data_IF_949248079967
#
_entry.id   IF_949248079967
#
_cell.length_a   1.000
_cell.length_b   1.000
_cell.length_c   1.000
_cell.angle_alpha   90.00
_cell.angle_beta   90.00
_cell.angle_gamma   90.00
#
_symmetry.space_group_name_H-M   'P 1'
#
loop_
_entity.id
_entity.type
_entity.pdbx_description
1 polymer ?
#
# COMPACT_ATOMS: atom_id res chain seq x y z
N UNK A 1 50.97 86.88 -66.44
CA UNK A 1 50.40 88.05 -66.84
C UNK A 1 48.83 87.35 -66.94
N UNK A 2 48.11 87.46 -65.51
CA UNK A 2 47.16 88.04 -65.54
C UNK A 2 46.01 88.58 -66.47
N UNK A 3 44.80 88.55 -66.71
CA UNK A 3 43.83 88.43 -65.26
C UNK A 3 42.22 88.61 -65.72
N UNK A 4 41.52 87.50 -65.30
CA UNK A 4 39.82 87.69 -65.08
C UNK A 4 39.15 87.50 -66.13
N UNK A 5 38.05 87.36 -66.47
CA UNK A 5 37.25 86.98 -65.36
C UNK A 5 35.88 86.40 -66.19
N UNK A 6 35.17 85.43 -65.92
CA UNK A 6 33.70 85.03 -65.40
C UNK A 6 32.44 84.88 -66.76
N UNK A 7 32.03 83.86 -66.94
CA UNK A 7 30.41 83.52 -65.87
C UNK A 7 30.38 82.21 -66.03
N UNK A 8 29.48 81.50 -65.08
CA UNK A 8 29.08 80.32 -65.46
C UNK A 8 29.48 79.06 -64.66
N UNK A 9 29.08 78.96 -63.53
CA UNK A 9 28.34 78.09 -62.54
C UNK A 9 28.87 77.81 -61.23
N UNK A 10 28.13 77.60 -60.10
CA UNK A 10 27.96 77.32 -58.83
C UNK A 10 28.12 76.51 -58.45
N UNK A 11 28.98 76.12 -57.40
CA UNK A 11 29.01 75.14 -56.44
C UNK A 11 28.47 75.43 -55.09
N UNK A 12 27.98 74.11 -54.45
CA UNK A 12 27.85 73.82 -52.57
C UNK A 12 26.24 74.09 -52.37
N UNK A 13 25.39 73.31 -51.64
CA UNK A 13 25.95 72.70 -50.48
C UNK A 13 26.27 73.90 -48.85
N UNK A 14 24.69 73.98 -48.69
CA UNK A 14 24.64 73.54 -47.06
C UNK A 14 23.60 74.86 -46.81
N UNK A 15 22.98 73.47 -45.22
CA UNK A 15 21.58 74.29 -44.54
C UNK A 15 20.43 74.07 -45.04
N UNK A 16 19.07 74.06 -44.21
CA UNK A 16 18.85 73.30 -43.09
C UNK A 16 17.58 73.07 -43.20
N UNK A 17 17.03 72.20 -42.24
CA UNK A 17 15.78 71.62 -41.87
C UNK A 17 14.44 71.27 -42.40
N UNK A 18 14.13 69.88 -42.12
CA UNK A 18 12.77 69.49 -41.18
C UNK A 18 12.30 67.46 -41.34
N UNK A 19 12.43 67.07 -40.30
CA UNK A 19 11.63 65.91 -40.16
C UNK A 19 9.80 66.18 -40.24
N UNK A 20 9.63 65.16 -40.88
CA UNK A 20 8.91 64.53 -39.85
C UNK A 20 8.81 62.61 -39.74
N UNK A 21 8.63 62.17 -38.96
CA UNK A 21 8.56 60.96 -38.21
C UNK A 21 7.19 60.27 -39.01
N UNK A 22 7.46 58.46 -39.09
CA UNK A 22 6.62 57.38 -39.06
C UNK A 22 7.33 56.09 -40.12
N UNK A 23 7.37 55.19 -39.05
CA UNK A 23 7.27 54.19 -38.44
C UNK A 23 5.87 53.10 -39.05
N UNK A 24 6.38 52.44 -39.47
CA UNK A 24 5.55 50.98 -39.03
C UNK A 24 5.00 49.66 -40.43
N UNK A 25 5.02 48.78 -39.55
CA UNK A 25 4.21 47.67 -40.66
C UNK A 25 4.51 46.75 -41.56
N UNK A 26 5.98 46.03 -41.25
CA UNK A 26 5.67 44.90 -41.82
C UNK A 26 6.64 43.74 -41.11
N UNK A 27 7.16 44.44 -39.73
CA UNK A 27 7.77 43.36 -38.58
C UNK A 27 6.52 42.94 -37.43
N UNK A 28 5.47 43.97 -36.75
CA UNK A 28 4.37 43.41 -35.95
C UNK A 28 3.82 42.23 -36.24
N UNK A 29 3.18 41.79 -37.52
CA UNK A 29 2.52 40.70 -37.54
C UNK A 29 3.15 39.43 -37.60
N UNK A 30 4.20 38.95 -37.54
CA UNK A 30 4.75 37.79 -37.74
C UNK A 30 5.47 37.65 -35.89
N UNK A 31 5.61 38.97 -35.72
CA UNK A 31 5.95 38.47 -33.77
C UNK A 31 4.82 38.00 -32.92
N UNK A 32 3.71 39.55 -33.35
CA UNK A 32 2.01 39.07 -32.83
C UNK A 32 1.97 37.40 -32.71
N UNK A 33 1.87 36.35 -34.04
CA UNK A 33 1.77 35.13 -34.03
C UNK A 33 2.69 34.22 -33.64
N UNK A 34 3.70 34.32 -33.67
CA UNK A 34 4.66 33.83 -32.84
C UNK A 34 4.35 33.53 -31.22
N UNK A 35 3.73 34.54 -30.75
CA UNK A 35 3.73 35.07 -29.21
C UNK A 35 2.51 34.57 -28.79
N UNK A 36 1.32 34.27 -29.68
CA UNK A 36 0.58 33.88 -29.21
C UNK A 36 0.14 32.15 -28.66
N UNK A 37 0.95 32.15 -29.82
CA UNK A 37 1.45 30.56 -29.79
C UNK A 37 1.92 29.89 -28.84
N UNK A 38 2.64 30.11 -28.19
CA UNK A 38 3.59 30.38 -26.54
C UNK A 38 2.98 30.46 -25.80
N UNK A 39 1.83 31.15 -25.97
CA UNK A 39 1.18 31.49 -24.06
C UNK A 39 -0.04 30.34 -24.07
N UNK A 40 -0.30 29.79 -25.32
CA UNK A 40 -1.09 28.72 -25.11
C UNK A 40 -0.95 27.38 -25.21
N UNK A 41 0.49 26.94 -25.28
CA UNK A 41 0.75 25.60 -24.96
C UNK A 41 1.13 25.66 -23.66
N UNK A 42 1.49 26.42 -22.88
CA UNK A 42 1.99 26.03 -20.86
C UNK A 42 0.73 25.68 -20.12
N UNK A 43 -0.35 25.93 -20.67
CA UNK A 43 -1.38 26.12 -19.32
C UNK A 43 -1.90 25.05 -19.32
N UNK A 44 -2.33 24.03 -20.60
CA UNK A 44 -2.67 22.76 -20.45
C UNK A 44 -2.19 21.58 -19.85
N UNK A 45 -0.67 21.73 -19.44
CA UNK A 45 0.32 20.88 -18.80
C UNK A 45 0.12 20.50 -17.04
N UNK A 46 -0.41 21.80 -16.29
CA UNK A 46 -0.40 21.40 -15.06
C UNK A 46 -1.31 20.71 -14.35
N UNK A 47 -2.58 20.06 -15.06
CA UNK A 47 -3.68 19.48 -14.39
C UNK A 47 -3.28 18.44 -14.63
N UNK A 48 -3.01 17.91 -15.39
CA UNK A 48 -2.57 16.27 -15.78
C UNK A 48 -1.54 15.56 -15.19
N UNK A 49 -0.22 16.70 -14.17
CA UNK A 49 0.49 15.74 -13.33
C UNK A 49 -0.36 15.50 -11.63
N UNK A 50 -1.09 16.70 -11.36
CA UNK A 50 -1.90 16.49 -9.99
C UNK A 50 -2.48 14.98 -10.09
N UNK A 51 -3.24 14.73 -10.79
CA UNK A 51 -4.01 14.08 -11.01
C UNK A 51 -3.48 12.46 -10.92
N UNK A 52 -2.24 12.20 -11.73
CA UNK A 52 -1.20 11.25 -11.54
C UNK A 52 -0.88 11.27 -10.21
N UNK A 53 -0.28 12.21 -9.76
CA UNK A 53 0.24 12.68 -8.17
C UNK A 53 -1.01 11.72 -7.16
N UNK A 54 -2.00 12.30 -7.18
CA UNK A 54 -3.55 11.77 -6.28
C UNK A 54 -3.59 10.53 -6.57
N UNK A 55 -3.27 9.77 -7.95
CA UNK A 55 -3.88 8.09 -8.03
C UNK A 55 -2.24 7.79 -7.55
N UNK A 56 -1.34 7.52 -7.65
CA UNK A 56 -0.36 7.23 -7.77
C UNK A 56 -0.23 7.56 -5.98
N UNK A 57 -0.14 8.44 -5.27
CA UNK A 57 -0.30 9.22 -3.79
C UNK A 57 -1.54 7.96 -2.82
N UNK A 58 -3.04 8.19 -3.49
CA UNK A 58 -3.71 7.09 -3.25
C UNK A 58 -3.21 5.28 -3.26
N UNK A 59 -3.07 4.94 -4.39
CA UNK A 59 -2.02 3.16 -4.57
C UNK A 59 -0.88 3.37 -3.42
N UNK A 60 0.05 4.44 -3.33
CA UNK A 60 0.70 4.18 -2.20
C UNK A 60 0.43 4.50 -1.15
N UNK A 61 -0.21 5.18 -0.79
CA UNK A 61 -1.47 5.03 0.47
C UNK A 61 -1.70 3.56 1.39
N UNK A 62 -2.69 3.34 -0.05
CA UNK A 62 -3.34 1.84 0.21
C UNK A 62 -2.28 0.80 0.10
N UNK A 63 -0.98 0.99 -0.52
CA UNK A 63 -0.01 0.09 -0.36
C UNK A 63 0.21 -0.44 1.47
N UNK A 64 0.89 0.77 1.73
CA UNK A 64 1.50 1.56 2.94
C UNK A 64 0.67 1.08 4.00
N UNK A 65 -1.03 1.54 4.22
CA UNK A 65 -1.96 1.10 5.20
C UNK A 65 -2.00 -0.47 4.85
N UNK A 66 -2.15 -1.37 3.86
CA UNK A 66 -2.25 -2.58 3.60
C UNK A 66 -0.78 -3.10 4.43
N UNK A 67 0.48 -2.66 4.66
CA UNK A 67 1.82 -3.10 4.77
C UNK A 67 1.81 -2.56 6.77
N UNK A 68 1.14 -1.72 6.84
CA UNK A 68 0.99 -1.50 8.43
C UNK A 68 0.07 -2.23 9.21
N UNK A 69 -1.06 -2.38 8.02
CA UNK A 69 -2.01 -3.86 8.86
C UNK A 69 -1.24 -4.59 8.92
N UNK A 70 -0.56 -5.36 8.26
CA UNK A 70 -0.21 -6.06 8.08
C UNK A 70 0.92 -6.56 9.61
N UNK A 71 1.54 -5.71 9.81
CA UNK A 71 2.70 -5.42 11.15
C UNK A 71 1.96 -5.16 12.27
N UNK A 72 0.70 -4.72 11.95
CA UNK A 72 0.34 -4.94 13.11
C UNK A 72 -0.64 -5.87 13.49
N UNK A 73 -0.93 -6.86 12.47
CA UNK A 73 -1.43 -8.52 12.52
C UNK A 73 -0.52 -9.28 13.09
N UNK A 74 1.15 -8.85 12.38
CA UNK A 74 2.06 -9.94 13.06
C UNK A 74 2.48 -9.74 14.42
N UNK A 75 2.42 -8.14 15.07
CA UNK A 75 2.76 -7.89 16.18
C UNK A 75 1.45 -8.72 17.41
N UNK A 76 0.40 -8.64 16.92
CA UNK A 76 -1.03 -9.24 17.24
C UNK A 76 -0.55 -10.91 18.12
N UNK A 77 -0.31 -11.46 16.67
CA UNK A 77 0.08 -13.06 16.72
C UNK A 77 1.29 -13.52 17.48
N UNK A 78 2.12 -12.39 17.35
CA UNK A 78 3.84 -12.64 18.00
C UNK A 78 3.28 -12.51 19.57
N UNK A 79 2.94 -11.15 19.88
CA UNK A 79 2.68 -10.91 21.29
C UNK A 79 1.75 -11.70 22.16
N UNK A 80 0.30 -12.52 21.54
CA UNK A 80 -0.37 -13.35 22.06
C UNK A 80 0.30 -14.99 21.91
N UNK A 81 1.27 -15.27 21.50
CA UNK A 81 1.65 -16.67 21.47
C UNK A 81 0.85 -17.59 21.41
N UNK A 82 -0.35 -17.19 20.43
CA UNK A 82 -1.84 -17.78 19.91
C UNK A 82 -2.07 -17.55 18.87
N UNK A 83 -1.96 -19.37 18.03
CA UNK A 83 -2.55 -19.12 16.66
C UNK A 83 -3.72 -18.77 16.34
N UNK A 84 -4.58 -18.04 17.02
CA UNK A 84 -5.98 -17.77 17.02
C UNK A 84 -5.72 -16.54 15.72
N UNK A 85 -6.21 -17.21 14.46
CA UNK A 85 -6.67 -16.08 13.35
C UNK A 85 -8.00 -16.23 13.45
N UNK A 86 -8.97 -14.96 13.73
CA UNK A 86 -10.20 -14.75 13.68
C UNK A 86 -11.13 -15.85 14.66
N UNK A 87 -10.87 -16.06 15.70
CA UNK A 87 -11.30 -17.12 17.11
C UNK A 87 -10.88 -18.31 16.47
N UNK A 88 -10.27 -18.91 15.39
CA UNK A 88 -9.86 -20.16 15.30
C UNK A 88 -7.98 -20.23 15.54
N UNK A 89 -7.57 -21.51 16.11
CA UNK A 89 -6.15 -21.72 16.73
C UNK A 89 -6.14 -23.18 15.78
N UNK A 90 -4.86 -23.25 14.44
CA UNK A 90 -4.22 -23.96 13.77
C UNK A 90 -3.44 -24.87 14.70
N UNK A 91 -3.22 -25.75 15.17
CA UNK A 91 -2.20 -26.49 15.30
C UNK A 91 -1.68 -28.41 14.47
N UNK A 92 -0.75 -28.48 14.37
CA UNK A 92 -0.52 -29.91 14.38
C UNK A 92 -0.20 -30.81 15.08
N UNK A 93 -0.87 -31.89 14.83
CA UNK A 93 -0.62 -33.30 15.59
C UNK A 93 0.64 -33.84 15.94
N UNK A 94 1.30 -34.00 16.91
CA UNK A 94 2.66 -34.34 17.28
C UNK A 94 2.65 -35.88 17.66
N UNK A 95 1.30 -36.74 18.17
CA UNK A 95 1.38 -37.48 18.94
C UNK A 95 0.41 -38.77 18.28
N UNK A 96 0.70 -39.79 18.05
CA UNK A 96 -0.56 -41.05 17.82
C UNK A 96 -1.69 -41.11 18.48
N UNK A 97 -1.88 -40.43 19.46
CA UNK A 97 -2.61 -40.46 20.86
C UNK A 97 -4.40 -40.45 20.21
N UNK A 98 -4.45 -40.03 19.29
CA UNK A 98 -6.16 -39.94 18.42
C UNK A 98 -6.00 -40.23 17.45
N UNK A 99 -5.03 -41.72 17.08
CA UNK A 99 -5.09 -42.72 16.21
C UNK A 99 -6.13 -42.91 15.79
N UNK A 100 -7.09 -43.94 14.84
CA UNK A 100 -7.40 -43.21 13.79
C UNK A 100 -7.89 -41.74 13.37
N UNK A 101 -8.61 -41.29 14.09
CA UNK A 101 -9.31 -40.33 13.85
C UNK A 101 -8.10 -38.50 13.34
N UNK A 102 -7.33 -39.06 14.26
CA UNK A 102 -6.15 -37.62 13.53
C UNK A 102 -4.83 -38.41 14.09
N UNK A 103 -4.08 -38.27 12.51
CA UNK A 103 -2.72 -38.76 12.16
C UNK A 103 -1.75 -37.95 12.89
N UNK A 104 -0.67 -38.27 12.71
CA UNK A 104 0.77 -37.54 13.33
C UNK A 104 0.72 -36.67 12.09
N UNK A 105 0.78 -35.52 11.95
CA UNK A 105 1.17 -34.42 10.87
C UNK A 105 0.01 -33.51 10.25
N UNK A 106 -1.31 -33.82 10.83
CA UNK A 106 -2.47 -33.59 10.50
C UNK A 106 -2.32 -32.06 10.98
N UNK A 107 -2.95 -31.28 10.01
CA UNK A 107 -3.09 -29.84 11.02
C UNK A 107 -4.50 -30.01 10.98
N UNK A 108 -4.96 -29.47 11.87
CA UNK A 108 -6.65 -29.05 12.96
C UNK A 108 -6.70 -27.79 13.15
N UNK A 109 -7.73 -27.28 13.17
CA UNK A 109 -8.73 -26.38 13.19
C UNK A 109 -9.53 -26.17 14.32
N UNK A 110 -8.95 -25.47 15.86
CA UNK A 110 -9.68 -25.65 16.75
C UNK A 110 -10.65 -24.30 17.13
N UNK A 111 -11.60 -24.28 17.44
CA UNK A 111 -12.44 -22.86 17.33
C UNK A 111 -12.19 -22.39 19.22
N UNK A 112 -12.03 -21.08 19.50
CA UNK A 112 -11.99 -20.83 20.85
C UNK A 112 -13.89 -20.78 21.17
N UNK A 113 -13.66 -21.96 22.58
CA UNK A 113 -15.01 -22.03 23.52
C UNK A 113 -14.37 -21.14 24.59
N UNK A 114 -16.04 -20.37 24.93
CA UNK A 114 -15.78 -19.64 26.10
C UNK A 114 -16.35 -20.42 27.40
N UNK A 115 -17.03 -21.09 27.05
CA UNK A 115 -17.81 -21.69 27.90
C UNK A 115 -18.17 -23.07 28.14
N UNK A 116 -17.98 -23.59 29.51
CA UNK A 116 -18.00 -25.32 29.51
C UNK A 116 -19.44 -25.98 28.46
N UNK A 117 -20.27 -24.93 29.01
CA UNK A 117 -21.91 -25.72 28.49
C UNK A 117 -21.97 -25.92 27.08
N UNK A 118 -20.80 -25.53 26.33
CA UNK A 118 -20.88 -25.87 24.58
C UNK A 118 -20.35 -27.23 24.56
N UNK A 119 -19.67 -27.65 25.25
CA UNK A 119 -19.18 -29.00 25.18
C UNK A 119 -19.75 -30.22 25.43
N UNK A 120 -19.93 -30.98 24.63
CA UNK A 120 -20.89 -32.35 25.07
C UNK A 120 -19.68 -33.62 24.61
N UNK A 121 -20.01 -34.81 25.26
CA UNK A 121 -18.96 -35.80 25.53
C UNK A 121 -18.97 -36.43 23.93
N UNK A 122 -18.42 -37.14 23.87
CA UNK A 122 -17.68 -37.07 22.23
C UNK A 122 -16.73 -36.27 21.14
N UNK A 123 -16.60 -34.77 22.22
CA UNK A 123 -15.88 -33.75 21.50
C UNK A 123 -14.30 -33.96 21.59
N UNK A 124 -13.94 -33.29 20.87
CA UNK A 124 -11.90 -33.61 20.73
C UNK A 124 -11.97 -31.72 21.20
N UNK A 125 -11.20 -31.72 22.39
CA UNK A 125 -10.96 -30.49 22.67
C UNK A 125 -9.04 -30.63 22.60
N UNK A 126 -8.53 -29.33 22.44
CA UNK A 126 -6.85 -29.15 22.71
C UNK A 126 -7.48 -28.07 24.26
N UNK A 127 -5.93 -28.70 24.90
CA UNK A 127 -6.12 -27.61 26.48
C UNK A 127 -4.71 -27.69 26.43
N UNK A 128 -4.27 -26.53 27.29
CA UNK A 128 -2.77 -26.48 28.01
C UNK A 128 -2.43 -27.26 29.45
N UNK A 129 -1.76 -28.35 29.20
CA UNK A 129 -1.92 -28.94 30.70
C UNK A 129 -0.85 -27.99 31.50
N UNK A 130 -1.30 -28.21 33.10
CA UNK A 130 -0.87 -26.81 33.73
C UNK A 130 0.18 -27.53 34.47
N UNK A 131 -0.24 -29.27 35.03
CA UNK A 131 0.05 -30.18 36.06
C UNK A 131 0.50 -31.34 35.07
N UNK A 132 1.41 -31.88 36.24
CA UNK A 132 2.18 -33.47 36.00
C UNK A 132 2.79 -33.40 34.68
N UNK A 133 2.99 -34.73 34.06
CA UNK A 133 3.61 -35.01 32.60
C UNK A 133 3.18 -34.17 31.20
N UNK A 134 2.24 -33.13 31.37
CA UNK A 134 1.49 -32.45 30.62
C UNK A 134 1.77 -30.99 30.66
N UNK A 135 2.41 -30.75 31.80
CA UNK A 135 2.43 -29.24 32.34
C UNK A 135 3.37 -28.78 31.17
N UNK A 136 2.62 -27.46 31.19
CA UNK A 136 3.47 -26.49 29.38
C UNK A 136 3.25 -27.37 28.30
N UNK A 137 2.95 -28.54 27.88
CA UNK A 137 2.53 -29.15 26.67
C UNK A 137 0.83 -29.09 26.08
N UNK A 138 0.76 -28.81 24.80
CA UNK A 138 -1.04 -28.59 24.31
C UNK A 138 -0.86 -29.93 23.78
N UNK A 139 -2.37 -30.21 24.72
CA UNK A 139 -2.75 -32.02 24.17
C UNK A 139 -3.83 -31.81 23.76
N UNK A 140 -4.02 -32.59 23.06
CA UNK A 140 -5.57 -33.40 22.10
C UNK A 140 -6.08 -34.48 22.60
N UNK A 141 -7.19 -34.39 23.44
CA UNK A 141 -7.92 -35.48 23.75
C UNK A 141 -9.61 -35.42 23.32
N UNK A 142 -10.10 -36.61 23.35
CA UNK A 142 -11.64 -36.41 23.33
C UNK A 142 -12.28 -36.69 25.01
N UNK A 143 -13.34 -35.85 24.65
CA UNK A 143 -14.61 -35.67 26.26
C UNK A 143 -14.95 -37.40 26.04
N UNK A 144 -14.70 -37.92 27.43
CA UNK A 144 -15.31 -38.93 27.56
C UNK A 144 -16.47 -38.77 29.30
N UNK A 145 -16.39 -37.71 29.65
CA UNK A 145 -17.39 -37.67 30.76
C UNK A 145 -17.22 -36.27 30.93
N UNK A 146 -18.39 -35.37 31.49
CA UNK A 146 -18.22 -34.17 32.30
C UNK A 146 -19.25 -34.76 33.51
N UNK A 147 -18.28 -34.01 34.21
CA UNK A 147 -19.28 -34.14 36.03
C UNK A 147 -19.53 -32.50 36.56
N UNK A 148 -20.65 -32.42 36.09
CA UNK A 148 -20.15 -30.29 36.75
C UNK A 148 -18.98 -29.65 36.22
N UNK A 149 -18.29 -29.15 36.81
CA UNK A 149 -17.11 -28.32 36.20
C UNK A 149 -16.08 -29.12 36.22
N UNK A 150 -15.82 -30.38 36.15
CA UNK A 150 -15.15 -32.20 35.81
C UNK A 150 -15.10 -31.99 34.36
N UNK A 151 -13.82 -31.87 33.69
CA UNK A 151 -14.16 -32.49 32.30
C UNK A 151 -12.80 -33.93 32.20
N UNK A 152 -13.25 -34.77 32.07
CA UNK A 152 -12.34 -36.00 32.20
C UNK A 152 -12.30 -35.98 30.27
N UNK A 153 -11.11 -36.37 29.91
CA UNK A 153 -10.05 -37.07 28.63
C UNK A 153 -9.35 -37.77 28.34
N UNK A 154 -9.44 -38.17 27.33
CA UNK A 154 -8.91 -39.41 27.18
C UNK A 154 -8.45 -39.48 25.73
N UNK A 155 -7.16 -39.55 25.04
CA UNK A 155 -6.58 -40.12 24.00
C UNK A 155 -7.30 -41.24 23.04
N UNK A 156 -7.91 -41.42 22.40
CA UNK A 156 -8.60 -42.22 21.61
C UNK A 156 -7.88 -43.50 20.73
N UNK A 157 -6.44 -43.13 20.63
CA UNK A 157 -5.25 -44.22 20.18
C UNK A 157 -5.99 -45.62 20.17
N UNK A 158 -6.12 -45.96 19.35
CA UNK A 158 -6.30 -47.99 19.17
C UNK A 158 -4.83 -48.26 18.66
N UNK A 159 -4.15 -48.78 19.82
CA UNK A 159 -2.81 -49.67 19.65
C UNK A 159 -3.52 -50.78 18.70
N UNK A 160 -2.77 -50.35 17.33
CA UNK A 160 -3.12 -52.08 16.60
C UNK A 160 -1.99 -52.54 16.79
N UNK A 161 -2.53 -54.08 17.10
CA UNK A 161 -2.08 -55.24 17.48
C UNK A 161 -1.33 -55.69 16.31
#
# INVERSE_FOLDING_TARGET
>A
MESEKKDVLQQNSSEESKQPAAEGTFSDAAWKDASEKKKNKVKSGKKRSKIKKIVGGFFTAIVVVTLVFFLVVLVINKATNKPYVFGYATYTIVSGSMEPKLEIGDVILVKKVNSLDDLKVGDIITYHGRQGDLAGKTVTHQILRIEGDKIVTRGIAKWVT
#
